data_IF_460218906447
#
_entry.id   IF_460218906447
#
_cell.length_a   1.000
_cell.length_b   1.000
_cell.length_c   1.000
_cell.angle_alpha   90.00
_cell.angle_beta   90.00
_cell.angle_gamma   90.00
#
_symmetry.space_group_name_H-M   'P 1'
#
loop_
_entity.id
_entity.type
_entity.pdbx_description
1 polymer ?
#
# COMPACT_ATOMS: atom_id res chain seq x y z
N UNK A 1 -21.83 1.14 3.89
CA UNK A 1 -20.26 0.59 3.79
C UNK A 1 -19.36 1.21 3.97
N UNK A 2 -19.18 1.65 2.61
CA UNK A 2 -17.80 3.09 1.89
C UNK A 2 -18.22 4.29 2.72
N UNK A 3 -19.58 4.78 2.84
CA UNK A 3 -20.13 6.11 3.49
C UNK A 3 -19.33 5.94 5.36
N UNK A 4 -20.22 4.82 5.64
CA UNK A 4 -20.01 4.80 7.21
C UNK A 4 -18.31 4.61 7.26
N UNK A 5 -17.33 4.06 6.46
CA UNK A 5 -16.08 3.94 6.24
C UNK A 5 -15.50 5.01 6.28
N UNK A 6 -16.00 6.26 5.48
CA UNK A 6 -15.34 7.77 5.82
C UNK A 6 -15.74 8.27 6.67
N UNK A 7 -16.68 8.27 6.82
CA UNK A 7 -17.38 8.60 8.18
C UNK A 7 -16.85 8.67 9.68
N UNK A 8 -16.60 7.13 9.88
CA UNK A 8 -15.56 6.80 10.92
C UNK A 8 -14.52 7.12 11.06
N UNK A 9 -13.62 7.46 9.73
CA UNK A 9 -12.45 8.03 9.54
C UNK A 9 -11.84 9.10 9.83
N UNK A 10 -12.89 10.10 9.17
CA UNK A 10 -12.93 11.73 9.47
C UNK A 10 -13.29 12.04 10.99
N UNK A 11 -14.39 10.94 11.46
CA UNK A 11 -14.50 11.22 12.82
C UNK A 11 -13.10 10.78 13.95
N UNK A 12 -12.62 10.12 13.45
CA UNK A 12 -11.32 9.54 13.97
C UNK A 12 -10.23 11.04 14.00
N UNK A 13 -9.58 11.36 12.82
CA UNK A 13 -8.71 12.30 12.32
C UNK A 13 -9.32 13.51 13.29
N UNK A 14 -10.95 14.05 13.35
CA UNK A 14 -11.46 15.06 14.21
C UNK A 14 -10.99 15.15 15.47
N UNK A 15 -10.88 14.05 16.40
CA UNK A 15 -11.08 14.20 17.88
C UNK A 15 -10.01 15.03 18.33
N UNK A 16 -10.08 14.91 19.34
CA UNK A 16 -9.00 16.00 19.87
C UNK A 16 -7.73 15.42 20.02
N UNK A 17 -6.67 16.32 19.85
CA UNK A 17 -4.99 15.10 19.94
C UNK A 17 -4.64 14.40 20.96
N UNK A 18 -5.05 15.12 22.29
CA UNK A 18 -5.12 13.81 23.57
C UNK A 18 -5.62 12.64 23.45
N UNK A 19 -6.72 12.50 22.51
CA UNK A 19 -7.71 11.35 22.34
C UNK A 19 -6.82 10.61 21.67
N UNK A 20 -6.17 11.14 21.04
CA UNK A 20 -5.34 10.25 19.91
C UNK A 20 -4.09 9.94 20.35
N UNK A 21 -3.10 10.31 21.46
CA UNK A 21 -1.57 10.40 21.44
C UNK A 21 -1.01 9.38 22.27
N UNK A 22 -2.11 8.20 22.78
CA UNK A 22 -1.68 6.79 22.61
C UNK A 22 -1.60 6.18 21.79
N UNK A 23 -2.00 6.18 20.20
CA UNK A 23 -1.78 5.85 19.07
C UNK A 23 -0.54 6.56 18.39
N UNK A 24 0.01 8.01 18.77
CA UNK A 24 1.43 8.71 17.95
C UNK A 24 2.59 7.91 18.20
N UNK A 25 3.30 7.36 17.21
CA UNK A 25 4.69 6.88 17.59
C UNK A 25 5.33 7.04 16.15
N UNK A 26 6.23 7.80 16.15
CA UNK A 26 7.53 7.31 15.07
C UNK A 26 8.37 6.21 15.37
N UNK A 27 8.44 5.47 16.05
CA UNK A 27 9.01 4.00 15.92
C UNK A 27 8.33 3.08 14.85
N UNK A 28 9.28 3.14 13.89
CA UNK A 28 8.16 2.18 12.48
C UNK A 28 8.22 0.56 12.90
N UNK A 29 8.73 0.21 14.22
CA UNK A 29 8.45 -1.38 14.55
C UNK A 29 7.20 -1.40 15.48
N UNK A 30 6.14 -0.33 15.62
CA UNK A 30 5.21 -0.46 16.46
C UNK A 30 4.25 -0.48 15.35
N UNK A 31 3.02 -1.03 15.91
CA UNK A 31 2.20 -1.64 14.66
C UNK A 31 0.54 -0.49 15.66
N UNK A 32 -0.47 -0.62 14.69
CA UNK A 32 -1.63 0.09 15.01
C UNK A 32 -1.38 1.65 15.66
N UNK A 33 -0.53 2.27 14.88
CA UNK A 33 0.11 3.76 15.12
C UNK A 33 -0.62 4.62 14.30
N UNK A 34 -0.52 5.96 14.69
CA UNK A 34 -0.36 7.18 14.41
C UNK A 34 0.92 7.93 13.72
N UNK A 35 0.76 8.11 12.45
CA UNK A 35 2.30 9.18 12.53
C UNK A 35 1.94 10.12 11.68
N UNK A 36 2.86 11.22 11.28
CA UNK A 36 3.04 12.02 10.31
C UNK A 36 3.65 12.12 9.25
N UNK A 37 3.76 13.09 8.53
CA UNK A 37 4.23 12.98 7.17
C UNK A 37 5.90 13.26 7.57
N UNK A 38 6.66 13.26 8.43
CA UNK A 38 8.16 13.36 9.03
C UNK A 38 8.56 11.85 8.95
N UNK A 39 7.73 10.62 9.31
CA UNK A 39 7.88 9.60 9.06
C UNK A 39 8.37 8.81 8.03
N UNK A 40 8.08 9.91 6.84
CA UNK A 40 8.44 9.45 5.46
C UNK A 40 9.35 10.68 5.16
N UNK A 41 10.14 11.41 5.39
CA UNK A 41 10.78 12.15 5.54
C UNK A 41 12.75 11.68 4.93
N UNK A 42 12.75 12.18 3.53
CA UNK A 42 13.39 11.95 1.96
C UNK A 42 14.33 13.01 2.02
N UNK A 43 15.75 12.54 2.20
CA UNK A 43 16.57 14.07 1.96
C UNK A 43 16.03 15.35 2.28
N UNK A 44 15.45 15.49 3.34
CA UNK A 44 14.69 16.61 4.32
C UNK A 44 13.59 17.17 4.05
N UNK A 45 13.09 16.58 2.92
CA UNK A 45 11.29 16.65 2.37
C UNK A 45 10.37 16.47 3.70
N UNK A 46 9.98 17.05 4.16
CA UNK A 46 8.62 16.26 5.07
C UNK A 46 7.00 16.58 3.95
N UNK A 47 6.84 15.60 4.19
CA UNK A 47 5.31 14.86 3.54
C UNK A 47 4.14 15.49 4.58
N UNK A 48 3.03 16.11 3.69
CA UNK A 48 1.83 16.67 4.33
C UNK A 48 0.64 15.40 4.55
N UNK A 49 0.86 14.45 5.30
CA UNK A 49 -0.43 13.81 5.80
C UNK A 49 -0.21 13.40 6.97
N UNK A 50 -1.13 13.01 7.33
CA UNK A 50 -1.09 11.58 8.80
C UNK A 50 -1.37 10.31 8.14
N UNK A 51 -1.22 9.40 8.75
CA UNK A 51 -1.56 7.79 9.04
C UNK A 51 -2.02 7.14 9.86
N UNK A 52 -3.29 6.79 9.47
CA UNK A 52 -3.16 5.38 10.89
C UNK A 52 -2.98 4.50 10.36
N UNK A 53 -2.05 3.55 10.61
CA UNK A 53 -1.70 2.38 9.87
C UNK A 53 -2.80 1.47 11.24
N UNK A 54 -3.26 0.15 10.92
CA UNK A 54 -3.84 -0.88 11.26
C UNK A 54 -3.55 -1.87 11.09
N UNK A 55 -3.00 -2.85 11.75
CA UNK A 55 -2.86 -4.39 11.33
C UNK A 55 -3.81 -5.28 11.46
N UNK A 56 -4.43 -5.95 10.47
CA UNK A 56 -5.15 -7.16 10.53
C UNK A 56 -4.94 -8.13 10.20
N UNK A 57 -4.60 -8.74 11.44
CA UNK A 57 -4.30 -10.10 11.35
C UNK A 57 -4.79 -11.23 10.64
N UNK A 58 -4.38 -12.39 9.85
CA UNK A 58 -5.26 -13.29 9.40
C UNK A 58 -4.73 -14.48 9.79
N UNK A 59 -5.76 -15.68 10.08
CA UNK A 59 -7.23 -15.80 9.59
C UNK A 59 -8.27 -15.15 10.62
N UNK A 60 -7.32 -14.53 12.15
CA UNK A 60 -8.21 -14.44 13.14
C UNK A 60 -8.98 -12.83 12.73
N UNK A 61 -8.51 -12.25 12.22
CA UNK A 61 -9.52 -10.38 12.31
C UNK A 61 -9.42 -9.95 13.25
N UNK A 62 -8.35 -10.20 14.44
CA UNK A 62 -8.90 -9.30 15.36
C UNK A 62 -8.15 -8.27 15.30
N UNK A 63 -9.42 -7.01 15.66
CA UNK A 63 -8.74 -5.63 16.03
C UNK A 63 -9.16 -5.01 17.39
N UNK A 64 -8.61 -5.98 18.45
CA UNK A 64 -8.92 -5.38 19.84
C UNK A 64 -7.51 -4.78 19.80
N UNK A 65 -6.38 -4.68 19.67
CA UNK A 65 -5.22 -3.74 19.32
C UNK A 65 -5.27 -2.10 18.89
N UNK A 66 -6.45 -2.19 18.21
CA UNK A 66 -7.08 -0.80 17.46
C UNK A 66 -7.41 0.09 17.98
N UNK A 67 -7.67 1.45 17.49
CA UNK A 67 -8.47 2.61 18.70
C UNK A 67 -9.36 1.85 19.01
N UNK A 68 -10.09 2.34 20.23
CA UNK A 68 -11.31 2.33 20.39
C UNK A 68 -12.40 3.51 20.37
N UNK A 69 -11.83 4.08 19.91
CA UNK A 69 -12.33 5.81 19.46
C UNK A 69 -12.18 5.59 18.10
N UNK A 70 -12.72 6.44 17.09
CA UNK A 70 -14.66 6.35 17.29
C UNK A 70 -15.01 4.67 18.36
N UNK A 71 -16.00 5.05 18.86
CA UNK A 71 -17.07 3.65 19.02
C UNK A 71 -17.06 2.36 18.24
N UNK A 72 -17.01 3.05 16.87
CA UNK A 72 -17.87 2.11 15.28
C UNK A 72 -16.20 1.84 14.84
N UNK A 73 -15.34 2.22 15.15
CA UNK A 73 -13.85 2.27 14.48
C UNK A 73 -13.44 0.89 14.43
N UNK A 74 -13.41 0.23 15.00
CA UNK A 74 -12.99 -1.38 14.77
C UNK A 74 -13.74 -2.38 13.99
N UNK A 75 -14.90 -2.04 14.48
CA UNK A 75 -16.20 -2.93 13.51
C UNK A 75 -16.36 -2.26 12.49
N UNK A 76 -16.35 -1.17 11.84
CA UNK A 76 -16.60 -0.52 10.91
C UNK A 76 -15.27 -0.80 9.92
N UNK A 77 -14.41 -0.60 9.93
CA UNK A 77 -12.76 -0.68 9.48
C UNK A 77 -12.19 -2.14 9.48
N UNK A 78 -12.85 -2.55 10.43
CA UNK A 78 -12.93 -4.66 10.07
C UNK A 78 -13.35 -5.16 9.11
N UNK A 79 -14.85 -4.59 9.27
CA UNK A 79 -15.58 -5.45 8.08
C UNK A 79 -15.31 -4.82 6.82
N UNK A 80 -15.09 -3.70 6.44
CA UNK A 80 -14.22 -2.67 5.58
C UNK A 80 -12.94 -3.55 4.92
N UNK A 81 -12.01 -4.39 5.61
CA UNK A 81 -10.98 -4.79 5.37
C UNK A 81 -11.46 -6.03 4.85
N UNK A 82 -11.82 -6.64 5.68
CA UNK A 82 -12.25 -8.02 5.18
C UNK A 82 -12.77 -8.37 3.93
N UNK A 83 -14.40 -7.08 3.71
CA UNK A 83 -14.39 -7.16 2.18
C UNK A 83 -13.41 -6.59 1.54
N UNK A 84 -12.20 -5.38 1.19
CA UNK A 84 -11.51 -5.07 0.58
C UNK A 84 -10.43 -6.86 0.19
N UNK A 85 -10.25 -7.07 1.11
CA UNK A 85 -9.26 -8.77 0.96
C UNK A 85 -9.98 -9.40 0.35
N UNK A 86 -11.59 -9.65 0.51
CA UNK A 86 -12.29 -10.74 -0.47
C UNK A 86 -12.42 -10.14 -2.09
N UNK A 87 -11.94 -9.17 -2.10
CA UNK A 87 -12.04 -8.31 -3.33
C UNK A 87 -10.77 -8.29 -4.25
N UNK A 88 -9.87 -8.42 -3.50
CA UNK A 88 -8.41 -9.04 -3.71
C UNK A 88 -8.29 -10.01 -4.05
N UNK A 89 -8.64 -10.80 -3.40
CA UNK A 89 -8.94 -12.64 -3.81
C UNK A 89 -9.15 -12.69 -5.21
N UNK A 90 -10.30 -12.05 -4.98
CA UNK A 90 -11.08 -11.88 -6.52
C UNK A 90 -11.00 -11.69 -7.36
N UNK A 91 -9.38 -10.89 -7.88
CA UNK A 91 -9.25 -10.31 -8.86
C UNK A 91 -7.91 -10.73 -8.76
N UNK A 92 -6.79 -11.43 -7.89
CA UNK A 92 -5.66 -12.46 -7.97
C UNK A 92 -6.66 -13.95 -8.86
N UNK A 93 -7.72 -14.60 -8.43
CA UNK A 93 -8.28 -15.13 -8.85
C UNK A 93 -8.72 -15.12 -10.77
N UNK A 94 -8.80 -13.97 -10.79
CA UNK A 94 -9.33 -13.51 -12.34
C UNK A 94 -8.24 -13.53 -13.53
N UNK A 95 -7.09 -12.80 -11.91
CA UNK A 95 -5.37 -12.91 -12.73
C UNK A 95 -5.11 -14.02 -13.23
N UNK A 96 -5.37 -15.21 -12.16
CA UNK A 96 -5.01 -16.37 -12.90
C UNK A 96 -5.70 -17.12 -13.57
N UNK A 97 -6.80 -16.85 -14.02
CA UNK A 97 -7.17 -17.05 -15.18
C UNK A 97 -7.10 -16.95 -16.96
N UNK A 98 -6.67 -15.16 -16.54
CA UNK A 98 -6.20 -14.56 -17.77
C UNK A 98 -4.98 -14.65 -17.73
N UNK A 99 -3.72 -15.22 -16.64
CA UNK A 99 -3.00 -15.73 -16.93
C UNK A 99 -2.41 -17.10 -17.67
N UNK A 100 -3.68 -17.61 -17.82
CA UNK A 100 -3.66 -19.29 -17.45
C UNK A 100 -2.71 -20.11 -16.45
N UNK A 101 -2.85 -19.26 -15.25
CA UNK A 101 -2.16 -20.29 -13.93
C UNK A 101 -2.79 -21.05 -13.84
N UNK A 102 -2.66 -21.55 -12.54
CA UNK A 102 -3.98 -22.60 -11.97
C UNK A 102 -4.96 -21.94 -10.86
N UNK A 103 -5.77 -22.38 -10.50
CA UNK A 103 -6.99 -21.11 -10.19
C UNK A 103 -6.37 -20.61 -8.67
N UNK A 104 -5.74 -21.54 -7.52
CA UNK A 104 -5.13 -21.20 -6.27
C UNK A 104 -3.63 -20.91 -6.49
N UNK A 105 -3.32 -20.20 -7.65
CA UNK A 105 -1.64 -19.93 -7.53
C UNK A 105 -1.40 -18.60 -6.59
N UNK A 106 -2.34 -17.63 -5.89
CA UNK A 106 -2.19 -16.51 -5.42
C UNK A 106 -2.53 -17.23 -4.32
N UNK A 107 -3.34 -18.34 -3.70
CA UNK A 107 -3.33 -18.59 -2.47
C UNK A 107 -2.38 -19.35 -1.52
N UNK A 108 -2.42 -18.84 0.00
CA UNK A 108 -1.57 -19.50 0.91
C UNK A 108 -0.85 -18.46 1.39
N UNK A 109 0.46 -18.68 1.58
CA UNK A 109 1.70 -17.85 2.00
C UNK A 109 1.82 -16.16 1.56
N UNK A 110 1.25 -16.52 0.42
CA UNK A 110 1.40 -15.15 -0.60
C UNK A 110 0.69 -14.16 -0.63
N UNK A 111 -0.75 -14.67 -0.23
CA UNK A 111 -1.74 -13.64 0.29
C UNK A 111 -2.26 -13.93 1.47
N UNK A 112 -1.63 -14.70 2.33
CA UNK A 112 -2.48 -14.65 3.66
C UNK A 112 -1.13 -14.36 4.83
N UNK A 113 -0.60 -13.56 4.60
CA UNK A 113 0.05 -13.41 5.80
C UNK A 113 -0.67 -12.47 6.66
N UNK A 114 -1.17 -11.11 6.02
CA UNK A 114 -1.73 -9.72 6.61
C UNK A 114 -2.23 -8.85 6.03
N UNK A 115 -3.85 -8.29 6.03
CA UNK A 115 -3.58 -6.87 5.68
C UNK A 115 -3.15 -5.98 6.81
N UNK A 116 -2.26 -4.76 5.74
CA UNK A 116 -2.02 -3.87 6.46
C UNK A 116 -3.22 -2.53 5.77
N UNK A 117 -3.61 -1.79 6.91
CA UNK A 117 -4.65 -0.67 6.34
C UNK A 117 -3.96 0.80 6.89
N UNK A 118 -4.12 1.85 5.87
CA UNK A 118 -3.58 2.96 5.59
C UNK A 118 -4.66 3.56 5.70
N UNK A 119 -5.02 4.49 6.80
CA UNK A 119 -6.47 5.39 6.52
C UNK A 119 -5.13 6.79 6.80
N UNK A 120 -5.38 7.17 5.35
CA UNK A 120 -4.16 8.27 5.18
C UNK A 120 -5.21 9.75 4.87
N UNK A 121 -5.00 10.40 5.98
CA UNK A 121 -5.35 11.81 6.32
C UNK A 121 -4.90 12.85 5.33
N UNK A 122 -4.95 13.80 4.37
CA UNK A 122 -4.10 15.11 3.92
C UNK A 122 -4.95 16.22 4.21
N UNK A 123 -4.45 17.09 5.55
CA UNK A 123 -4.98 18.63 5.81
C UNK A 123 -4.65 19.43 4.32
N UNK A 124 -5.36 20.03 4.13
CA UNK A 124 -5.56 21.43 3.59
C UNK A 124 -4.30 21.98 3.40
N UNK A 125 -3.60 22.25 2.23
CA UNK A 125 -1.99 22.62 1.89
C UNK A 125 -1.94 23.69 2.01
N UNK A 126 -1.46 25.09 2.51
CA UNK A 126 -1.26 26.42 2.18
C UNK A 126 -0.25 26.65 0.73
N UNK A 127 0.09 25.48 0.39
CA UNK A 127 1.02 25.71 -0.87
C UNK A 127 1.21 24.17 -1.24
N UNK A 128 -0.10 23.85 -2.43
CA UNK A 128 0.19 22.52 -2.55
C UNK A 128 1.09 22.44 -3.91
N UNK A 129 1.41 23.42 -4.38
CA UNK A 129 2.97 23.37 -5.99
C UNK A 129 3.72 23.25 -4.90
N UNK A 130 4.43 23.57 -3.69
CA UNK A 130 5.26 22.94 -3.37
C UNK A 130 5.41 21.79 -1.75
N UNK A 131 3.97 21.40 -2.22
CA UNK A 131 3.65 20.13 -0.85
C UNK A 131 3.19 18.65 -1.44
N UNK A 132 3.94 17.84 -1.43
CA UNK A 132 3.29 16.63 -1.81
C UNK A 132 2.87 15.72 -0.30
N UNK A 133 1.68 14.84 -0.81
CA UNK A 133 0.91 13.94 0.52
C UNK A 133 1.87 13.00 0.81
N UNK A 134 1.93 12.15 -0.72
CA UNK A 134 3.38 10.96 -0.22
C UNK A 134 3.80 11.55 -1.12
N UNK A 135 5.42 10.71 -1.15
CA UNK A 135 6.25 11.25 -2.70
C UNK A 135 6.39 10.04 -3.55
N UNK A 136 6.61 9.92 -4.73
CA UNK A 136 6.55 9.00 -5.67
C UNK A 136 7.20 7.74 -5.54
N UNK A 137 6.33 6.72 -4.96
CA UNK A 137 6.62 5.07 -4.94
C UNK A 137 5.53 4.08 -5.85
N UNK A 138 6.32 3.20 -5.92
CA UNK A 138 5.46 2.03 -5.53
C UNK A 138 5.33 0.81 -4.62
N UNK A 139 3.88 0.38 -4.75
CA UNK A 139 3.66 -0.13 -3.67
C UNK A 139 4.55 -1.83 -3.29
N UNK A 140 5.31 -2.31 -2.19
CA UNK A 140 5.73 -3.11 -2.27
C UNK A 140 5.36 -4.43 -1.61
N UNK A 141 3.95 -4.46 -1.20
CA UNK A 141 3.40 -5.71 -1.42
C UNK A 141 2.99 -6.25 -2.32
N UNK A 142 1.93 -7.58 -2.51
CA UNK A 142 1.32 -8.47 -3.44
C UNK A 142 -0.03 -7.23 -3.89
N UNK A 143 -0.69 -6.62 -3.34
CA UNK A 143 -1.47 -5.94 -4.08
C UNK A 143 -2.55 -4.85 -3.23
N UNK A 144 -2.46 -3.79 -3.73
CA UNK A 144 -3.09 -2.59 -2.89
C UNK A 144 -4.73 -2.24 -3.74
N UNK A 145 -5.65 -2.50 -2.28
CA UNK A 145 -7.48 -1.87 -2.83
C UNK A 145 -6.89 -0.91 -1.82
N UNK A 146 -7.38 0.45 -3.35
CA UNK A 146 -7.38 1.49 -2.39
C UNK A 146 -9.12 2.23 -2.30
N UNK A 147 -9.28 2.48 -1.19
CA UNK A 147 -10.70 4.27 -1.38
C UNK A 147 -10.01 4.70 -1.71
N UNK A 148 -10.34 5.53 -2.81
CA UNK A 148 -9.45 7.03 -3.11
C UNK A 148 -9.62 8.30 -2.46
N UNK A 149 -11.20 8.03 -1.94
CA UNK A 149 -11.77 9.53 -1.10
C UNK A 149 -12.77 10.02 -2.54
N UNK A 150 -13.61 10.91 -2.24
CA UNK A 150 -13.97 11.92 -3.31
C UNK A 150 -12.93 12.97 -3.74
N UNK A 151 -11.97 13.49 -3.17
CA UNK A 151 -11.12 13.97 -3.28
C UNK A 151 -9.95 13.99 -4.57
N UNK A 152 -9.81 14.53 -5.09
CA UNK A 152 -8.62 14.04 -5.77
C UNK A 152 -7.46 14.22 -5.62
N UNK A 153 -6.35 13.39 -6.05
CA UNK A 153 -4.95 13.64 -5.30
C UNK A 153 -3.97 12.43 -5.61
N UNK A 154 -4.56 10.96 -6.33
CA UNK A 154 -3.91 10.27 -6.57
C UNK A 154 -3.65 10.42 -7.87
N UNK A 155 -1.95 10.82 -8.02
CA UNK A 155 -1.38 11.00 -9.18
C UNK A 155 -0.62 9.41 -10.27
N UNK A 156 -0.22 8.95 -11.32
CA UNK A 156 0.37 7.61 -11.42
C UNK A 156 1.22 8.51 -12.72
N UNK A 157 2.66 7.49 -12.59
CA UNK A 157 3.83 8.07 -13.34
C UNK A 157 3.06 7.06 -14.78
N UNK A 158 2.95 8.23 -15.95
CA UNK A 158 2.66 7.47 -17.48
C UNK A 158 3.97 8.36 -18.64
N UNK A 159 4.27 7.61 -19.07
CA UNK A 159 5.26 7.72 -20.04
C UNK A 159 6.56 9.71 -19.67
N UNK A 160 6.81 9.38 -18.79
CA UNK A 160 7.56 10.30 -18.54
C UNK A 160 6.72 11.45 -17.58
N UNK A 161 5.44 11.47 -17.39
CA UNK A 161 4.72 12.41 -16.48
C UNK A 161 3.76 11.52 -15.49
N UNK A 162 2.93 12.60 -15.35
CA UNK A 162 1.91 12.73 -14.16
C UNK A 162 0.61 12.53 -14.35
N UNK A 163 -0.21 11.34 -14.40
CA UNK A 163 -1.26 11.21 -14.72
C UNK A 163 -2.33 11.25 -13.41
N UNK A 164 -3.30 12.36 -13.53
CA UNK A 164 -3.96 12.79 -12.58
C UNK A 164 -5.50 11.03 -12.75
N UNK A 165 -5.57 10.66 -11.47
CA UNK A 165 -6.33 9.24 -10.95
C UNK A 165 -7.94 10.21 -10.70
N UNK A 166 -8.80 10.21 -11.44
CA UNK A 166 -9.90 11.05 -10.76
C UNK A 166 -11.04 10.08 -10.35
N UNK A 167 -11.41 10.62 -8.90
CA UNK A 167 -11.87 9.44 -8.59
C UNK A 167 -13.47 9.45 -8.84
N UNK A 168 -13.63 7.75 -9.16
CA UNK A 168 -15.05 7.45 -9.56
C UNK A 168 -16.13 7.24 -8.49
N UNK A 169 -17.25 7.77 -8.00
CA UNK A 169 -18.34 7.69 -6.68
C UNK A 169 -17.98 5.71 -6.93
N UNK A 170 -18.08 5.33 -5.33
CA UNK A 170 -18.58 4.01 -4.79
C UNK A 170 -17.15 3.08 -5.45
N UNK A 171 -16.59 3.65 -6.37
CA UNK A 171 -14.93 2.80 -7.25
C UNK A 171 -13.92 2.95 -6.16
N UNK A 172 -13.14 1.43 -6.38
CA UNK A 172 -11.90 1.26 -6.04
C UNK A 172 -11.00 1.33 -6.50
N UNK A 173 -9.59 1.58 -6.47
CA UNK A 173 -8.31 1.61 -7.41
C UNK A 173 -7.76 0.36 -7.31
N UNK A 174 -7.09 -0.44 -7.93
CA UNK A 174 -6.00 -1.66 -7.62
C UNK A 174 -5.03 -1.12 -8.14
N UNK A 175 -3.84 -1.07 -6.77
CA UNK A 175 -2.65 -1.26 -7.24
C UNK A 175 -2.00 -2.80 -7.41
N UNK A 176 -1.02 -3.19 -8.22
CA UNK A 176 -0.19 -4.19 -8.64
C UNK A 176 0.90 -3.71 -8.08
N UNK A 177 1.55 -4.83 -6.89
CA UNK A 177 2.46 -4.22 -5.90
C UNK A 177 3.85 -4.73 -6.43
N UNK A 178 4.70 -4.50 -6.01
CA UNK A 178 6.15 -5.13 -6.67
C UNK A 178 6.29 -6.53 -6.50
N UNK A 179 5.57 -7.02 -5.46
CA UNK A 179 5.80 -8.63 -5.20
C UNK A 179 5.03 -9.42 -6.46
N UNK A 180 3.82 -8.61 -6.90
CA UNK A 180 3.11 -9.41 -7.90
C UNK A 180 3.87 -9.04 -9.42
N UNK A 181 4.65 -8.08 -9.09
CA UNK A 181 5.74 -7.81 -10.63
C UNK A 181 6.70 -8.60 -10.46
N UNK A 182 7.38 -9.31 -9.29
CA UNK A 182 8.29 -10.27 -9.13
C UNK A 182 7.83 -11.36 -9.59
N UNK A 183 6.79 -11.83 -8.96
CA UNK A 183 6.08 -13.37 -9.57
C UNK A 183 5.85 -13.35 -10.60
N UNK A 184 5.64 -12.35 -11.66
CA UNK A 184 5.16 -12.48 -12.90
C UNK A 184 6.28 -11.88 -13.94
N UNK A 185 7.89 -12.28 -13.02
CA UNK A 185 8.60 -11.75 -14.07
C UNK A 185 8.54 -10.79 -14.83
N UNK A 186 7.60 -9.46 -14.21
CA UNK A 186 7.65 -8.09 -14.98
C UNK A 186 6.27 -7.94 -15.58
N UNK A 187 5.65 -9.11 -15.80
CA UNK A 187 4.83 -9.22 -17.17
C UNK A 187 3.51 -8.19 -16.26
N UNK A 188 3.26 -8.21 -15.25
CA UNK A 188 2.76 -7.17 -14.61
C UNK A 188 3.43 -6.25 -14.29
N UNK A 189 3.18 -5.06 -14.19
CA UNK A 189 4.01 -3.69 -13.50
C UNK A 189 3.47 -3.10 -12.87
N UNK A 190 4.11 -2.93 -11.37
CA UNK A 190 3.78 -1.97 -10.33
C UNK A 190 4.06 -0.80 -10.44
N UNK A 191 3.35 -0.07 -10.63
CA UNK A 191 2.83 1.71 -11.41
C UNK A 191 3.44 2.48 -10.34
N UNK A 192 4.38 3.27 -10.38
CA UNK A 192 4.87 4.44 -9.38
C UNK A 192 4.22 5.38 -9.72
N UNK A 193 3.23 5.74 -8.50
CA UNK A 193 2.82 7.09 -8.07
C UNK A 193 2.31 7.81 -6.87
N UNK A 194 2.05 8.61 -6.58
CA UNK A 194 2.20 10.35 -5.33
C UNK A 194 0.98 10.44 -5.09
N UNK A 195 1.34 10.90 -4.17
CA UNK A 195 -0.30 12.21 -3.18
C UNK A 195 0.23 13.20 -3.61
N UNK A 196 -0.70 13.78 -4.12
CA UNK A 196 -0.96 15.32 -4.23
C UNK A 196 -1.71 16.26 -3.62
N UNK A 197 -1.37 17.49 -2.69
CA UNK A 197 -2.33 17.90 -2.18
C UNK A 197 -2.95 18.92 -2.57
N UNK A 198 -3.87 19.84 -1.99
CA UNK A 198 -4.80 20.60 -2.61
C UNK A 198 -4.82 21.91 -1.64
N UNK A 199 -5.42 22.61 -1.71
CA UNK A 199 -5.61 24.32 -0.89
C UNK A 199 -7.33 24.18 -0.10
N UNK A 200 -8.48 23.26 -0.56
CA UNK A 200 -9.41 23.89 -0.25
C UNK A 200 -10.31 22.73 0.74
N UNK A 201 -9.60 21.41 0.90
CA UNK A 201 -10.37 20.63 1.39
C UNK A 201 -9.81 19.45 1.63
N UNK A 202 -9.38 18.87 3.19
CA UNK A 202 -9.02 18.01 3.34
C UNK A 202 -9.10 16.38 2.93
N UNK A 203 -8.02 16.04 2.12
CA UNK A 203 -8.33 14.32 1.95
C UNK A 203 -8.29 13.51 2.51
N UNK A 204 -9.34 12.35 2.60
CA UNK A 204 -9.06 11.05 2.88
C UNK A 204 -8.90 9.89 1.75
N UNK A 205 -8.20 8.82 2.20
CA UNK A 205 -8.05 7.72 1.34
C UNK A 205 -7.59 6.43 2.21
N UNK A 206 -8.30 5.42 2.01
CA UNK A 206 -7.71 4.10 3.19
C UNK A 206 -6.92 2.79 1.66
N UNK A 207 -5.60 2.87 1.97
CA UNK A 207 -5.33 2.03 1.09
C UNK A 207 -5.07 0.55 2.29
N UNK A 208 -5.24 -0.92 1.62
CA UNK A 208 -5.58 -2.13 2.08
C UNK A 208 -4.59 -2.66 1.10
N UNK A 209 -3.40 -3.23 2.36
CA UNK A 209 -2.42 -3.88 1.16
C UNK A 209 -2.34 -5.29 1.65
N UNK A 210 -2.26 -6.32 0.61
CA UNK A 210 -2.61 -7.59 0.71
C UNK A 210 -0.92 -8.09 0.79
N UNK A 211 -0.47 -8.18 2.36
CA UNK A 211 0.76 -8.66 2.59
C UNK A 211 0.92 -9.99 2.51
N UNK A 212 2.10 -10.62 1.90
CA UNK A 212 2.55 -11.57 2.17
C UNK A 212 3.16 -12.54 3.66
N UNK A 213 2.64 -13.63 3.83
CA UNK A 213 3.98 -14.12 5.03
C UNK A 213 5.17 -13.48 5.14
N UNK A 214 5.89 -13.53 6.29
CA UNK A 214 6.99 -12.54 5.90
C UNK A 214 7.92 -14.19 5.61
N UNK A 215 7.49 -15.19 5.84
CA UNK A 215 8.41 -16.35 5.38
C UNK A 215 8.06 -16.74 4.23
N UNK A 216 7.07 -16.35 3.49
CA UNK A 216 7.57 -16.66 2.22
C UNK A 216 8.26 -16.30 1.16
N UNK A 217 8.58 -17.33 0.15
CA UNK A 217 9.64 -17.05 -0.25
C UNK A 217 9.07 -16.55 -1.84
N UNK A 218 9.36 -15.40 -2.43
CA UNK A 218 8.65 -14.75 -3.68
C UNK A 218 9.78 -14.62 -4.47
N UNK A 219 9.23 -14.83 -6.01
CA UNK A 219 10.63 -14.39 -7.06
C UNK A 219 10.05 -15.30 -8.28
N UNK A 220 10.38 -14.76 -9.53
CA UNK A 220 9.84 -15.47 -10.62
C UNK A 220 9.22 -17.15 -11.01
N UNK A 221 7.80 -16.96 -11.02
CA UNK A 221 7.46 -18.54 -10.73
C UNK A 221 7.92 -18.61 -12.35
N UNK A 222 7.77 -20.45 -12.53
CA UNK A 222 8.51 -20.78 -13.41
C UNK A 222 7.45 -20.46 -14.79
N UNK A 223 6.18 -20.18 -14.82
CA UNK A 223 5.46 -19.89 -15.58
C UNK A 223 5.53 -18.79 -16.67
N UNK A 224 6.00 -17.92 -16.06
CA UNK A 224 6.98 -17.02 -16.83
C UNK A 224 7.90 -16.83 -16.82
N UNK A 225 9.20 -17.97 -16.56
CA UNK A 225 10.42 -18.16 -17.06
C UNK A 225 10.38 -18.73 -18.61
N UNK A 226 11.36 -18.14 -19.36
CA UNK A 226 11.78 -18.85 -20.31
C UNK A 226 13.29 -18.38 -21.46
N UNK A 227 13.38 -19.51 -21.83
CA UNK A 227 14.82 -19.05 -23.11
C UNK A 227 14.30 -17.44 -23.03
N UNK A 228 13.55 -17.32 -23.62
CA UNK A 228 13.48 -15.65 -24.08
C UNK A 228 12.73 -14.63 -23.03
N UNK A 229 12.73 -15.28 -22.25
CA UNK A 229 12.06 -14.21 -21.11
C UNK A 229 13.38 -14.99 -19.50
N UNK A 230 14.35 -14.64 -19.47
CA UNK A 230 15.33 -15.19 -18.19
C UNK A 230 14.64 -14.51 -16.64
N UNK A 231 14.78 -15.11 -15.98
CA UNK A 231 14.42 -14.62 -14.42
C UNK A 231 15.27 -13.02 -13.92
N UNK A 232 14.13 -11.98 -14.41
CA UNK A 232 14.46 -10.77 -14.45
C UNK A 232 14.87 -10.26 -12.55
N UNK A 233 14.39 -10.76 -11.82
CA UNK A 233 14.24 -10.59 -10.17
C UNK A 233 15.07 -11.86 -9.44
N UNK A 234 15.17 -11.18 -8.28
CA UNK A 234 15.77 -12.29 -7.14
C UNK A 234 14.79 -13.19 -6.32
N UNK A 235 15.07 -14.23 -6.04
CA UNK A 235 14.02 -15.01 -5.04
C UNK A 235 14.49 -14.41 -3.65
N UNK A 236 13.49 -14.14 -2.69
CA UNK A 236 14.23 -13.70 -1.60
C UNK A 236 12.49 -13.83 -0.57
N UNK A 237 12.82 -14.32 0.67
CA UNK A 237 12.29 -13.96 1.60
C UNK A 237 10.95 -12.56 1.73
N UNK A 238 9.95 -12.63 1.82
CA UNK A 238 8.96 -11.32 1.98
C UNK A 238 9.69 -10.61 3.27
N UNK A 239 10.30 -11.08 4.34
CA UNK A 239 11.01 -10.91 4.93
C UNK A 239 12.59 -9.95 5.15
N UNK A 240 12.88 -11.01 4.33
CA UNK A 240 14.44 -10.61 3.40
C UNK A 240 14.00 -9.42 2.79
N UNK A 241 12.95 -8.99 1.99
CA UNK A 241 12.79 -8.15 0.78
C UNK A 241 12.50 -7.02 2.05
N UNK A 242 11.63 -7.17 2.71
CA UNK A 242 11.58 -5.87 3.82
C UNK A 242 12.83 -5.17 4.54
N UNK A 243 13.70 -5.75 4.88
CA UNK A 243 14.64 -5.20 5.40
C UNK A 243 15.89 -4.71 4.68
N UNK A 244 15.65 -5.27 3.43
CA UNK A 244 16.79 -4.88 2.21
C UNK A 244 16.21 -3.18 1.58
N UNK A 245 14.69 -3.13 1.86
CA UNK A 245 13.69 -2.46 1.68
C UNK A 245 12.87 -1.47 2.76
N UNK A 246 13.99 -0.79 3.61
CA UNK A 246 13.64 0.31 4.59
C UNK A 246 12.51 1.44 3.96
N UNK A 247 11.24 1.93 4.03
CA UNK A 247 10.27 2.73 4.42
C UNK A 247 11.01 3.98 3.37
N UNK A 248 12.20 4.18 3.93
CA UNK A 248 13.28 6.09 3.51
C UNK A 248 13.41 5.68 2.49
N UNK A 249 13.84 4.82 1.71
CA UNK A 249 14.55 4.71 0.81
C UNK A 249 13.31 4.49 -0.53
N UNK A 250 12.43 5.06 -0.97
CA UNK A 250 10.99 5.29 -1.58
C UNK A 250 11.56 5.49 -3.56
N UNK A 251 12.54 5.41 -3.07
CA UNK A 251 13.76 6.00 -4.56
C UNK A 251 13.63 4.58 -5.04
N UNK A 252 14.11 4.92 -6.88
CA UNK A 252 14.50 4.00 -7.60
C UNK A 252 15.68 3.00 -6.83
N UNK A 253 16.49 2.95 -6.19
CA UNK A 253 17.09 2.09 -6.02
C UNK A 253 16.01 0.33 -5.30
N UNK A 254 15.04 0.50 -5.20
CA UNK A 254 14.73 -0.49 -5.47
C UNK A 254 14.73 -1.74 -6.42
N UNK A 255 14.49 -1.32 -7.73
CA UNK A 255 14.86 -1.85 -9.12
C UNK A 255 16.45 -2.78 -8.83
N UNK A 256 17.02 -1.68 -7.90
CA UNK A 256 18.70 -2.72 -7.68
C UNK A 256 18.71 -3.59 -7.10
N UNK A 257 17.89 -3.57 -5.60
CA UNK A 257 17.66 -5.12 -5.07
C UNK A 257 17.12 -6.49 -5.67
N UNK A 258 15.95 -5.76 -6.06
CA UNK A 258 15.54 -7.48 -6.64
C UNK A 258 15.70 -7.76 -8.20
N UNK A 259 16.32 -6.55 -9.14
CA UNK A 259 16.76 -6.54 -10.55
C UNK A 259 18.31 -7.73 -10.49
N UNK A 260 17.95 -8.89 -11.20
CA UNK A 260 19.41 -9.57 -11.26
C UNK A 260 20.51 -8.95 -12.08
N UNK A 261 19.92 -7.82 -13.20
CA UNK A 261 20.81 -7.36 -13.77
C UNK A 261 21.38 -5.90 -13.78
N UNK A 262 21.22 -5.28 -12.54
CA UNK A 262 21.83 -4.61 -12.09
C UNK A 262 23.31 -4.48 -11.35
N UNK A 263 23.82 -6.02 -10.97
CA UNK A 263 24.92 -5.93 -10.41
C UNK A 263 26.18 -6.51 -11.37
N UNK A 264 25.96 -6.21 -12.49
CA UNK A 264 27.02 -6.59 -13.79
C UNK A 264 27.32 -4.76 -14.47
N UNK A 265 27.07 -3.67 -13.78
CA UNK A 265 27.97 -2.66 -13.73
C UNK A 265 28.68 -1.74 -13.27
N UNK A 266 29.37 -2.88 -12.27
CA UNK A 266 30.47 -2.30 -11.28
C UNK A 266 31.18 -3.21 -11.35
N UNK A 267 32.23 -2.95 -12.18
CA UNK A 267 33.62 -3.26 -12.13
C UNK A 267 34.13 -2.46 -13.52
#
# INVERSE_FOLDING_TARGET
MLHEMYAVCHEFFDMPAEDKAEFFSEDRSERNKLFCGSAFETLGEKYWIDVLELLYPLPSGDTKDWPHKPQMLREVVGNYTSLARGVAMEILRLLCEGLGLWPDFFVGDISGGRVVVDINYYPPSPNPSRTLGLPPHCDRDLMTVLLPGAVPGLEIAYKGGWIKVQPVPNSLVINFGLQLEVVTNGYLKAVEHRAATNFAEPRLSVASFIVPADDCVVGPAEEFVSEDNPPRYRTLTVGEFKRKHNVVNLDSSINQIININNNQKGI
#
